data_IF_594836794820
#
_entry.id   IF_594836794820
#
_cell.length_a   1.000
_cell.length_b   1.000
_cell.length_c   1.000
_cell.angle_alpha   90.00
_cell.angle_beta   90.00
_cell.angle_gamma   90.00
#
_symmetry.space_group_name_H-M   'P 1'
#
loop_
_entity.id
_entity.type
_entity.pdbx_description
1 polymer ?
#
# COMPACT_ATOMS: atom_id res chain seq x y z
N UNK A 1 29.68 -3.32 27.71
CA UNK A 1 29.08 -4.10 27.26
C UNK A 1 28.47 -5.53 27.53
N UNK A 2 28.14 -5.75 28.50
CA UNK A 2 28.05 -7.04 29.04
C UNK A 2 26.63 -8.07 27.55
N UNK A 3 27.40 -9.27 27.81
CA UNK A 3 26.53 -9.84 26.52
C UNK A 3 25.60 -10.78 27.45
N UNK A 4 24.66 -10.29 26.83
CA UNK A 4 23.08 -10.93 27.67
C UNK A 4 23.50 -12.78 26.81
N UNK A 5 23.74 -13.56 28.02
CA UNK A 5 23.10 -15.22 27.70
C UNK A 5 22.51 -15.64 27.88
N UNK A 6 21.76 -15.44 27.84
CA UNK A 6 20.35 -15.87 27.96
C UNK A 6 19.89 -16.25 26.31
N UNK A 7 20.00 -17.50 25.61
CA UNK A 7 19.62 -17.77 24.55
C UNK A 7 17.74 -17.79 24.37
N UNK A 8 17.68 -16.39 23.84
CA UNK A 8 15.94 -16.37 23.89
C UNK A 8 15.75 -17.33 22.54
N UNK A 9 14.74 -18.41 23.03
CA UNK A 9 14.36 -19.28 22.27
C UNK A 9 13.51 -18.36 20.77
N UNK A 10 13.27 -18.56 19.54
CA UNK A 10 12.74 -17.91 18.78
C UNK A 10 11.07 -18.29 19.25
N UNK A 11 10.99 -19.24 19.66
CA UNK A 11 9.56 -19.38 20.42
C UNK A 11 9.06 -18.22 21.52
N UNK A 12 9.91 -18.20 22.89
CA UNK A 12 9.86 -16.84 23.43
C UNK A 12 9.32 -15.49 22.87
N UNK A 13 10.63 -15.02 21.52
CA UNK A 13 10.79 -13.71 20.92
C UNK A 13 9.31 -13.78 20.29
N UNK A 14 8.91 -14.52 19.76
CA UNK A 14 7.66 -14.82 19.27
C UNK A 14 6.20 -14.83 19.74
N UNK A 15 6.10 -15.18 21.24
CA UNK A 15 5.37 -14.95 22.06
C UNK A 15 5.09 -13.42 22.87
N UNK A 16 6.42 -12.84 22.95
CA UNK A 16 6.37 -12.00 23.56
C UNK A 16 5.83 -10.61 22.63
N UNK A 17 6.29 -10.81 20.96
CA UNK A 17 5.81 -9.73 20.35
C UNK A 17 4.29 -10.09 20.02
N UNK A 18 3.80 -11.02 19.80
CA UNK A 18 2.34 -11.52 20.06
C UNK A 18 1.63 -10.65 21.37
N UNK A 19 2.62 -10.78 22.41
CA UNK A 19 1.94 -10.47 23.57
C UNK A 19 1.87 -8.36 23.40
N UNK A 20 3.08 -7.94 22.89
CA UNK A 20 2.84 -6.67 22.46
C UNK A 20 2.08 -6.11 21.82
N UNK A 21 1.80 -6.93 20.63
CA UNK A 21 0.71 -6.79 19.28
C UNK A 21 -0.43 -6.32 19.86
N UNK A 22 -0.41 -7.62 20.52
CA UNK A 22 -2.41 -7.71 21.21
C UNK A 22 -2.42 -6.80 22.48
N UNK A 23 -1.66 -6.11 22.98
CA UNK A 23 -1.55 -5.06 23.78
C UNK A 23 -1.31 -3.47 23.07
N UNK A 24 -1.14 -3.65 21.78
CA UNK A 24 -0.63 -2.78 20.92
C UNK A 24 0.27 -1.72 21.25
N UNK A 25 1.35 -2.24 22.15
CA UNK A 25 2.21 -1.52 22.90
C UNK A 25 3.96 -1.80 21.91
N UNK A 26 4.87 -0.61 21.84
CA UNK A 26 5.78 -0.55 21.48
C UNK A 26 6.74 -1.65 22.20
N UNK A 27 7.56 -2.51 21.37
CA UNK A 27 8.24 -3.17 22.06
C UNK A 27 9.67 -3.61 21.15
N UNK A 28 10.79 -3.58 21.85
CA UNK A 28 11.55 -4.14 21.04
C UNK A 28 11.68 -5.70 20.48
N UNK A 29 12.19 -5.95 19.53
CA UNK A 29 12.55 -7.43 19.20
C UNK A 29 13.27 -8.49 20.05
N UNK A 30 13.38 -9.02 20.22
CA UNK A 30 14.40 -9.81 21.34
C UNK A 30 15.50 -10.24 20.76
N UNK A 31 15.46 -10.46 19.53
CA UNK A 31 16.55 -11.12 18.46
C UNK A 31 17.54 -10.15 18.49
N UNK A 32 17.24 -8.88 17.68
CA UNK A 32 17.91 -7.26 16.60
C UNK A 32 17.63 -6.22 17.36
N UNK A 33 17.01 -6.25 19.15
CA UNK A 33 16.85 -4.88 19.81
C UNK A 33 15.81 -3.99 19.10
N UNK A 34 15.66 -4.41 17.23
CA UNK A 34 14.82 -3.41 16.54
C UNK A 34 13.40 -3.28 17.11
N UNK A 35 13.00 -1.65 17.33
CA UNK A 35 11.94 -1.42 17.85
C UNK A 35 10.03 -1.67 17.12
N UNK A 36 9.65 -3.04 17.20
CA UNK A 36 8.49 -3.20 17.29
C UNK A 36 7.14 -2.50 17.46
N UNK A 37 5.98 -2.07 16.44
CA UNK A 37 5.02 -1.10 16.52
C UNK A 37 4.21 -1.45 15.72
N UNK A 38 2.84 -1.65 16.61
CA UNK A 38 1.61 -1.49 15.85
C UNK A 38 1.40 -0.33 15.52
N UNK A 39 1.67 -0.38 13.88
CA UNK A 39 1.29 1.28 13.43
C UNK A 39 -0.54 1.55 12.53
N UNK A 40 -1.62 2.14 13.13
CA UNK A 40 -2.55 2.51 12.51
C UNK A 40 -2.72 3.27 11.13
N UNK A 41 -2.67 2.96 10.16
CA UNK A 41 -2.95 3.31 8.86
C UNK A 41 -4.73 3.62 8.16
N UNK A 42 -4.80 4.79 7.75
CA UNK A 42 -5.86 5.25 7.68
C UNK A 42 -6.28 5.24 5.60
N UNK A 43 -6.95 4.65 5.28
CA UNK A 43 -7.32 4.99 3.71
C UNK A 43 -7.75 6.12 3.50
N UNK A 44 -7.17 6.94 2.88
CA UNK A 44 -6.73 8.72 2.73
C UNK A 44 -7.39 8.67 0.99
N UNK A 45 -8.24 9.92 1.32
CA UNK A 45 -8.74 10.64 -0.11
C UNK A 45 -7.53 10.71 -1.25
N UNK A 46 -5.93 10.94 -1.22
CA UNK A 46 -4.58 10.31 -1.89
C UNK A 46 -4.70 9.19 -2.15
N UNK A 47 -4.69 7.97 -1.83
CA UNK A 47 -4.99 6.72 -1.98
C UNK A 47 -6.53 6.57 -3.29
N UNK A 48 -7.40 7.00 -3.02
CA UNK A 48 -8.18 6.91 -3.71
C UNK A 48 -8.15 7.35 -5.31
N UNK A 49 -7.56 8.38 -5.10
CA UNK A 49 -7.37 9.90 -6.21
C UNK A 49 -6.35 8.76 -7.26
N UNK A 50 -5.03 8.63 -6.52
CA UNK A 50 -3.80 7.87 -7.41
C UNK A 50 -4.50 6.21 -7.58
N UNK A 51 -5.65 5.70 -6.97
CA UNK A 51 -6.12 4.46 -7.53
C UNK A 51 -6.78 4.33 -8.74
N UNK A 52 -7.82 5.37 -8.99
CA UNK A 52 -8.69 5.82 -9.59
C UNK A 52 -7.80 6.36 -11.43
N UNK A 53 -6.76 6.75 -10.61
CA UNK A 53 -6.04 7.36 -12.33
C UNK A 53 -5.08 6.40 -12.27
N UNK A 54 -4.52 5.08 -11.78
CA UNK A 54 -4.16 4.06 -11.84
C UNK A 54 -5.05 2.93 -12.80
N UNK A 55 -5.78 2.80 -12.15
CA UNK A 55 -7.40 1.93 -12.65
C UNK A 55 -7.41 2.84 -14.21
N UNK A 56 -7.56 4.25 -14.44
CA UNK A 56 -7.97 4.56 -15.78
C UNK A 56 -6.55 4.60 -16.90
N UNK A 57 -5.43 4.62 -16.61
CA UNK A 57 -3.99 4.32 -16.97
C UNK A 57 -4.24 2.60 -17.81
N UNK A 58 -4.69 1.73 -16.85
CA UNK A 58 -4.82 0.47 -16.91
C UNK A 58 -5.72 -0.08 -18.28
N UNK A 59 -6.75 0.29 -17.95
CA UNK A 59 -7.85 0.82 -18.67
C UNK A 59 -7.50 0.72 -20.30
N UNK A 60 -6.19 1.87 -20.18
CA UNK A 60 -5.94 2.40 -21.89
C UNK A 60 -5.16 1.31 -22.64
N UNK A 61 -4.14 0.77 -21.89
CA UNK A 61 -3.04 -0.40 -22.38
C UNK A 61 -3.06 -1.73 -21.81
N UNK A 62 -3.86 -2.04 -20.93
CA UNK A 62 -3.65 -3.16 -20.03
C UNK A 62 -1.85 -3.12 -19.39
N UNK A 63 -1.36 -2.14 -19.40
CA UNK A 63 -0.05 -2.03 -18.99
C UNK A 63 0.55 -1.88 -17.81
N UNK A 64 1.18 -2.47 -16.71
CA UNK A 64 1.69 -2.15 -15.51
C UNK A 64 2.74 -0.75 -15.60
N UNK A 65 2.27 0.21 -14.73
CA UNK A 65 2.44 1.67 -15.00
C UNK A 65 3.39 1.94 -13.84
N UNK A 66 4.22 2.52 -14.25
CA UNK A 66 5.60 3.22 -12.98
C UNK A 66 4.95 4.42 -12.03
N UNK A 67 5.19 4.25 -10.52
CA UNK A 67 4.74 5.18 -9.80
C UNK A 67 4.77 6.78 -9.77
N UNK A 68 6.47 7.01 -10.66
CA UNK A 68 6.21 7.92 -11.54
C UNK A 68 5.65 8.65 -12.43
N UNK A 69 4.88 7.68 -13.09
CA UNK A 69 4.22 8.23 -14.26
C UNK A 69 2.53 8.76 -13.43
N UNK A 70 2.40 8.34 -11.94
CA UNK A 70 0.89 9.07 -10.94
C UNK A 70 1.13 10.11 -10.42
N UNK A 71 2.55 10.51 -10.49
CA UNK A 71 2.80 11.63 -9.83
C UNK A 71 2.09 13.10 -10.48
N UNK A 72 1.62 13.10 -11.73
CA UNK A 72 1.49 14.30 -12.21
C UNK A 72 0.13 14.54 -13.25
N UNK A 73 -0.95 13.94 -12.93
CA UNK A 73 -1.97 14.37 -14.03
C UNK A 73 -2.59 15.21 -13.43
N UNK A 74 -2.57 15.83 -12.41
CA UNK A 74 -3.72 17.16 -11.64
C UNK A 74 -3.36 18.07 -11.35
N UNK A 75 -1.97 18.35 -11.74
CA UNK A 75 -1.74 20.14 -11.74
C UNK A 75 -1.00 20.46 -10.46
N UNK A 76 -0.11 20.65 -9.76
CA UNK A 76 0.14 21.06 -8.61
C UNK A 76 -0.40 19.85 -7.32
N UNK A 77 0.78 20.31 -6.44
CA UNK A 77 0.50 20.07 -4.75
C UNK A 77 0.45 18.43 -4.43
N UNK A 78 -0.18 17.36 -5.40
CA UNK A 78 0.35 16.32 -4.23
C UNK A 78 1.38 15.57 -4.56
N UNK A 79 2.51 15.27 -3.63
CA UNK A 79 3.32 15.03 -3.62
C UNK A 79 2.62 13.19 -3.36
N UNK A 80 2.35 12.76 -4.45
CA UNK A 80 2.23 11.31 -4.15
C UNK A 80 3.09 10.33 -3.56
N UNK A 81 3.32 9.92 -2.50
CA UNK A 81 4.62 9.35 -1.64
C UNK A 81 4.55 8.37 -2.13
N UNK A 82 5.60 7.29 -2.22
CA UNK A 82 5.51 5.87 -2.86
C UNK A 82 4.68 5.30 -1.90
N UNK A 83 4.59 5.71 -0.57
CA UNK A 83 4.22 4.67 0.90
C UNK A 83 2.48 4.62 0.36
N UNK A 84 2.16 5.54 -0.24
CA UNK A 84 0.39 5.12 -0.79
C UNK A 84 0.28 4.26 -1.37
N UNK A 85 0.92 3.69 -2.66
CA UNK A 85 1.03 2.28 -3.26
C UNK A 85 1.18 1.28 -2.01
N UNK A 86 2.31 1.83 -1.01
CA UNK A 86 3.07 0.52 -0.48
C UNK A 86 1.69 0.38 0.78
N UNK A 87 0.83 1.06 0.80
CA UNK A 87 -0.61 0.85 1.64
C UNK A 87 -1.74 0.08 0.85
N UNK A 88 -1.55 -0.16 -0.46
CA UNK A 88 -2.81 -0.31 -1.02
C UNK A 88 -2.84 -1.57 -1.19
N UNK A 89 -1.73 -2.18 -1.46
CA UNK A 89 -0.91 -3.40 -1.91
C UNK A 89 -1.45 -4.29 -0.99
N UNK A 90 -1.45 -5.60 -1.57
CA UNK A 90 -2.10 -7.13 -1.06
C UNK A 90 -2.10 -7.32 0.29
N UNK A 91 -1.17 -6.78 0.70
CA UNK A 91 -0.78 -6.96 2.77
C UNK A 91 -2.25 -5.87 2.78
N UNK A 92 -2.13 -4.74 2.61
CA UNK A 92 -2.86 -3.90 2.95
C UNK A 92 -4.77 -4.05 2.50
N UNK A 93 -5.02 -2.95 1.78
CA UNK A 93 -6.76 -3.48 1.47
C UNK A 93 -6.61 -4.30 0.16
N UNK A 94 -5.35 -4.65 -0.57
CA UNK A 94 -5.32 -5.57 -2.04
C UNK A 94 -6.44 -4.89 -3.13
N UNK A 95 -6.07 -3.68 -3.22
CA UNK A 95 -6.19 -2.85 -4.53
C UNK A 95 -5.20 -2.17 -5.47
N UNK A 96 -3.86 -2.63 -5.35
CA UNK A 96 -2.84 -2.73 -5.87
C UNK A 96 -2.09 -3.74 -5.55
N UNK A 97 -1.74 -4.02 -6.92
CA UNK A 97 -0.27 -5.32 -7.12
C UNK A 97 0.89 -4.81 -7.18
N UNK A 98 1.70 -4.88 -6.63
CA UNK A 98 2.92 -4.50 -7.42
C UNK A 98 3.83 -5.66 -8.39
N UNK A 99 4.35 -5.15 -9.32
CA UNK A 99 4.81 -6.16 -10.56
C UNK A 99 6.45 -6.68 -9.57
N UNK A 100 6.84 -7.78 -9.69
CA UNK A 100 8.39 -8.33 -8.70
C UNK A 100 8.89 -8.64 -10.11
N UNK A 101 10.12 -9.16 -10.12
CA UNK A 101 11.00 -10.14 -11.40
C UNK A 101 10.38 -11.83 -11.47
N UNK A 102 9.57 -11.99 -10.32
CA UNK A 102 8.96 -13.30 -10.30
C UNK A 102 7.62 -13.37 -11.07
N UNK A 103 7.45 -12.30 -12.00
CA UNK A 103 6.31 -11.70 -12.74
C UNK A 103 6.28 -12.28 -13.79
N UNK A 104 5.38 -13.60 -14.32
CA UNK A 104 6.06 -14.29 -15.97
C UNK A 104 5.12 -13.56 -17.21
N UNK A 105 4.26 -12.81 -16.70
CA UNK A 105 3.96 -12.14 -17.54
C UNK A 105 4.39 -10.63 -17.34
N UNK A 106 5.64 -10.15 -17.17
CA UNK A 106 6.11 -8.75 -17.25
C UNK A 106 7.39 -8.75 -16.87
N UNK A 107 8.35 -9.94 -17.49
CA UNK A 107 9.10 -9.68 -17.69
C UNK A 107 10.33 -8.64 -17.99
N UNK A 108 9.72 -7.90 -19.24
CA UNK A 108 10.55 -7.32 -19.51
C UNK A 108 10.74 -5.64 -18.91
N UNK A 109 9.73 -5.46 -18.40
CA UNK A 109 9.56 -4.44 -16.99
C UNK A 109 10.27 -4.63 -16.12
N UNK A 110 11.02 -5.53 -15.40
CA UNK A 110 12.00 -5.85 -14.53
C UNK A 110 13.27 -5.43 -14.87
N UNK A 111 13.68 -5.46 -16.19
CA UNK A 111 15.10 -5.02 -16.63
C UNK A 111 15.16 -3.51 -16.39
N UNK A 112 13.78 -2.69 -16.65
CA UNK A 112 13.46 -1.14 -16.46
C UNK A 112 14.35 -0.46 -15.16
N UNK A 113 14.29 -1.76 -13.89
CA UNK A 113 14.54 -0.87 -12.32
C UNK A 113 15.86 -0.96 -12.29
N UNK A 114 17.24 -1.40 -13.35
CA UNK A 114 18.57 -1.26 -13.45
C UNK A 114 18.72 -0.21 -13.23
N UNK A 115 19.02 0.50 -12.56
CA UNK A 115 19.48 2.21 -12.09
C UNK A 115 18.16 3.31 -11.45
N UNK A 116 17.12 2.59 -11.02
CA UNK A 116 16.39 3.98 -10.08
C UNK A 116 17.12 3.81 -9.12
N UNK A 117 17.19 5.51 -8.42
CA UNK A 117 17.90 6.09 -7.00
C UNK A 117 16.68 5.69 -6.16
N UNK A 118 15.30 5.44 -6.54
CA UNK A 118 14.19 5.59 -5.51
C UNK A 118 14.30 3.99 -5.66
N UNK A 119 14.89 2.76 -5.92
CA UNK A 119 14.73 1.54 -6.14
C UNK A 119 13.98 0.89 -4.67
N UNK A 120 14.04 0.93 -3.22
CA UNK A 120 13.10 0.55 -2.16
C UNK A 120 11.37 0.83 -2.72
N UNK A 121 11.72 1.86 -3.24
CA UNK A 121 10.08 2.28 -3.01
C UNK A 121 9.41 2.75 -4.45
N UNK A 122 10.34 2.65 -5.51
CA UNK A 122 9.58 2.43 -6.72
C UNK A 122 9.21 1.43 -7.34
N UNK A 123 8.57 1.19 -8.31
CA UNK A 123 8.31 0.47 -9.35
C UNK A 123 6.60 0.35 -9.75
N UNK A 124 6.59 -0.72 -10.85
CA UNK A 124 5.28 -1.06 -10.92
C UNK A 124 4.18 -1.42 -11.18
N UNK A 125 3.11 -0.94 -10.92
CA UNK A 125 2.41 -1.51 -10.33
C UNK A 125 0.63 -1.39 -11.42
N UNK A 126 -0.10 -2.33 -10.86
CA UNK A 126 -1.11 -2.91 -11.72
C UNK A 126 -2.94 -2.54 -10.77
N UNK A 127 -3.59 -2.17 -11.03
CA UNK A 127 -4.72 -2.32 -9.99
C UNK A 127 -5.46 -3.80 -9.82
N UNK A 128 -5.62 -4.19 -8.65
CA UNK A 128 -6.31 -5.95 -8.74
C UNK A 128 -7.76 -5.37 -9.19
N UNK A 129 -8.47 -7.02 -9.31
CA UNK A 129 -9.91 -6.88 -9.61
C UNK A 129 -10.50 -6.07 -8.56
N UNK A 130 -10.75 -6.28 -7.06
CA UNK A 130 -11.00 -5.28 -5.81
C UNK A 130 -10.53 -3.93 -6.35
N UNK A 131 -9.24 -3.65 -6.35
CA UNK A 131 -9.02 -2.22 -7.18
C UNK A 131 -9.69 -1.48 -8.19
N UNK A 132 -10.24 -2.42 -8.97
CA UNK A 132 -10.77 -1.70 -10.16
C UNK A 132 -12.69 -1.60 -9.89
N UNK A 133 -13.44 -2.37 -9.00
CA UNK A 133 -13.81 -2.62 -8.25
C UNK A 133 -14.17 -1.59 -7.27
N UNK A 134 -13.22 -1.04 -6.63
CA UNK A 134 -13.32 -0.19 -5.31
C UNK A 134 -13.05 1.31 -5.89
N UNK A 135 -12.64 1.44 -7.35
CA UNK A 135 -12.18 2.75 -7.99
C UNK A 135 -13.83 2.82 -8.88
N UNK A 136 -14.77 2.20 -9.20
CA UNK A 136 -15.54 1.87 -9.91
C UNK A 136 -16.65 2.35 -9.10
N UNK A 137 -16.44 2.15 -7.67
CA UNK A 137 -17.61 2.48 -6.61
C UNK A 137 -18.40 1.76 -6.53
N UNK A 138 -18.30 -0.01 -7.05
CA UNK A 138 -18.63 -1.23 -6.77
C UNK A 138 -18.67 -1.88 -5.90
N UNK A 139 -17.38 -1.62 -4.32
CA UNK A 139 -16.67 -2.11 -3.71
C UNK A 139 -16.12 -1.02 -2.37
N UNK A 140 -16.94 -1.49 -1.26
CA UNK A 140 -16.44 -1.06 0.08
C UNK A 140 -15.16 -2.02 0.83
N UNK A 141 -14.60 -1.24 1.58
CA UNK A 141 -13.70 -1.48 1.93
C UNK A 141 -13.58 -1.16 4.01
N UNK A 142 -12.82 -1.93 4.47
CA UNK A 142 -12.79 -1.07 6.20
C UNK A 142 -11.75 0.31 6.28
N UNK A 143 -11.91 1.50 6.44
CA UNK A 143 -11.24 2.60 6.26
C UNK A 143 -9.84 2.24 7.26
N UNK A 144 -9.86 1.87 8.28
CA UNK A 144 -8.55 1.48 8.69
C UNK A 144 -8.08 -0.12 8.57
N UNK A 145 -6.53 0.09 8.75
CA UNK A 145 -5.86 -1.08 9.04
C UNK A 145 -4.69 -1.02 10.44
N UNK A 146 -4.26 -1.86 10.92
CA UNK A 146 -3.04 -2.23 11.67
C UNK A 146 -1.91 -2.76 11.35
N UNK A 147 -0.87 -2.16 11.21
CA UNK A 147 0.20 -2.77 10.61
C UNK A 147 1.17 -2.85 11.52
N UNK A 148 1.83 -4.28 11.48
CA UNK A 148 2.97 -4.50 12.44
C UNK A 148 4.16 -5.12 11.75
N UNK A 149 5.53 -4.82 11.83
CA UNK A 149 6.21 -5.32 11.41
C UNK A 149 6.00 -5.29 9.17
N UNK A 150 5.48 -4.25 8.63
CA UNK A 150 4.99 -4.25 7.42
C UNK A 150 4.32 -5.42 6.72
N UNK A 151 3.37 -5.85 7.98
CA UNK A 151 2.22 -7.09 7.90
C UNK A 151 1.16 -6.26 8.29
N UNK A 152 -0.42 -6.84 7.73
CA UNK A 152 -1.39 -5.76 8.14
C UNK A 152 -1.68 -7.75 9.09
N UNK A 153 -2.16 -6.73 10.29
CA UNK A 153 -3.25 -7.97 11.62
C UNK A 153 -3.97 -7.44 11.53
N UNK A 154 -4.93 -6.58 11.43
CA UNK A 154 -5.92 -6.11 11.22
C UNK A 154 -6.59 -4.83 10.76
N UNK A 155 -7.81 -5.34 10.17
CA UNK A 155 -8.50 -4.79 9.32
C UNK A 155 -10.02 -4.15 10.30
N UNK A 156 -10.24 -2.63 10.40
CA UNK A 156 -11.42 -2.26 11.23
C UNK A 156 -11.61 -0.78 10.44
N UNK A 157 -13.10 -0.43 11.52
CA UNK A 157 -14.18 0.62 10.99
C UNK A 157 -14.88 0.89 10.43
N UNK A 158 -15.66 1.63 10.01
CA UNK A 158 -16.63 1.32 9.18
C UNK A 158 -16.11 1.08 7.42
N UNK A 159 -16.88 0.80 7.10
CA UNK A 159 -16.61 0.44 5.25
C UNK A 159 -16.78 1.75 4.72
N UNK A 160 -15.80 2.03 3.77
CA UNK A 160 -15.71 3.17 3.05
C UNK A 160 -15.77 2.67 1.50
N UNK A 161 -16.35 3.91 0.50
CA UNK A 161 -16.34 3.36 -0.93
C UNK A 161 -14.94 4.38 -1.22
N UNK A 162 -15.08 4.71 -2.83
CA UNK A 162 -14.50 5.83 -3.54
C UNK A 162 -15.45 7.07 -3.40
N UNK A 163 -16.28 7.39 -3.25
CA UNK A 163 -16.95 8.42 -2.74
C UNK A 163 -16.93 8.65 -1.23
N UNK A 164 -17.17 8.06 -0.75
CA UNK A 164 -16.70 8.24 0.95
C UNK A 164 -15.44 9.08 1.14
N UNK A 165 -14.54 8.17 0.22
CA UNK A 165 -12.54 8.62 0.40
C UNK A 165 -12.58 9.90 0.07
N UNK A 166 -13.42 10.81 -1.39
CA UNK A 166 -13.11 11.88 -2.27
C UNK A 166 -14.29 12.82 -1.68
N UNK A 167 -15.22 12.44 -0.96
CA UNK A 167 -16.32 13.48 -0.63
C UNK A 167 -16.93 14.54 -2.18
N UNK A 168 -17.35 15.68 -1.79
CA UNK A 168 -17.78 16.25 -2.65
C UNK A 168 -16.92 17.22 -3.85
N UNK A 169 -15.89 17.17 -3.90
CA UNK A 169 -14.76 17.37 -4.48
C UNK A 169 -14.15 16.05 -5.72
N UNK A 170 -14.92 15.35 -5.54
CA UNK A 170 -15.07 13.98 -6.61
C UNK A 170 -15.70 14.13 -8.03
N UNK A 171 -14.96 14.80 -9.04
CA UNK A 171 -15.36 14.62 -10.01
C UNK A 171 -15.08 12.98 -10.75
N UNK A 172 -15.44 12.11 -11.08
CA UNK A 172 -15.24 10.83 -11.44
C UNK A 172 -15.28 10.66 -13.17
N UNK A 173 -15.56 11.95 -13.89
CA UNK A 173 -15.34 11.70 -14.94
C UNK A 173 -14.12 12.63 -15.60
N UNK A 174 -13.89 13.66 -14.41
CA UNK A 174 -12.66 14.22 -14.87
C UNK A 174 -10.92 13.57 -14.56
N UNK A 175 -11.17 12.47 -13.20
CA UNK A 175 -10.69 11.78 -13.23
C UNK A 175 -10.31 10.28 -13.78
N UNK A 176 -10.83 9.92 -14.63
CA UNK A 176 -11.26 9.30 -15.54
C UNK A 176 -11.01 9.45 -16.83
N UNK A 177 -9.98 10.68 -17.20
CA UNK A 177 -9.48 11.33 -17.87
C UNK A 177 -10.47 11.68 -19.35
N UNK A 178 -11.94 11.26 -18.58
CA UNK A 178 -13.35 11.73 -19.67
C UNK A 178 -13.84 13.56 -19.50
N UNK A 179 -12.53 13.70 -19.97
CA UNK A 179 -13.08 15.52 -19.84
C UNK A 179 -14.13 15.71 -20.71
N UNK A 180 -15.13 16.95 -20.18
CA UNK A 180 -16.44 16.66 -20.52
C UNK A 180 -16.32 18.26 -21.16
#
# INVERSE_FOLDING_TARGET
>A
MEKLSNEVTLGHAKEDLRQAMSARVAAPCPCCGQKCVVRKRKLAENHGATLCFLVWLYEQDYMPHHYLALRYPFGQHYEHSVQDFAWMKNDGWDLVRAITTSDPEHTDIVHMRKGDPDAPYSGFYVPTERGILFANNQLSVPKFLDRFNGHTVRKHGGLVNIKDLQGEHFNYAEMQGKMI
#
